data_IF_349388682575
#
_entry.id   IF_349388682575
#
_cell.length_a   1.000
_cell.length_b   1.000
_cell.length_c   1.000
_cell.angle_alpha   90.00
_cell.angle_beta   90.00
_cell.angle_gamma   90.00
#
_symmetry.space_group_name_H-M   'P 1'
#
loop_
_entity.id
_entity.type
_entity.pdbx_description
1 polymer ?
#
# COMPACT_ATOMS: atom_id res chain seq x y z
N UNK A 1 -17.90 -67.76 -43.84
CA UNK A 1 -19.19 -66.73 -44.59
C UNK A 1 -19.08 -65.30 -43.59
N UNK A 2 -18.68 -64.19 -44.69
CA UNK A 2 -19.49 -62.93 -44.43
C UNK A 2 -18.03 -62.37 -43.18
N UNK A 3 -17.57 -61.56 -44.11
CA UNK A 3 -16.76 -60.14 -43.92
C UNK A 3 -17.38 -59.06 -42.73
N UNK A 4 -16.73 -58.52 -42.42
CA UNK A 4 -16.93 -56.84 -41.75
C UNK A 4 -16.00 -55.85 -41.90
N UNK A 5 -15.67 -55.26 -42.46
CA UNK A 5 -14.34 -53.88 -42.28
C UNK A 5 -15.05 -52.83 -41.68
N UNK A 6 -14.32 -52.40 -40.93
CA UNK A 6 -14.62 -50.75 -40.49
C UNK A 6 -13.33 -50.16 -40.30
N UNK A 7 -13.02 -49.46 -41.37
CA UNK A 7 -11.73 -48.36 -41.36
C UNK A 7 -11.89 -47.23 -40.18
N UNK A 8 -10.85 -46.80 -39.58
CA UNK A 8 -10.09 -46.04 -38.86
C UNK A 8 -9.10 -44.80 -39.92
N UNK A 9 -9.44 -43.61 -39.93
CA UNK A 9 -8.63 -43.00 -40.48
C UNK A 9 -7.94 -42.09 -39.73
N UNK A 10 -6.45 -42.28 -40.41
CA UNK A 10 -5.67 -41.21 -39.56
C UNK A 10 -5.12 -40.23 -40.62
N UNK A 11 -5.10 -38.95 -39.92
CA UNK A 11 -4.88 -37.42 -41.29
C UNK A 11 -3.98 -36.91 -39.96
N UNK A 12 -2.74 -37.69 -40.56
CA UNK A 12 -1.39 -36.46 -40.20
C UNK A 12 -1.71 -34.96 -41.61
N UNK A 13 -1.36 -33.86 -40.96
CA UNK A 13 -1.36 -32.92 -41.73
C UNK A 13 -0.29 -31.84 -41.12
N UNK A 14 0.89 -32.37 -42.11
CA UNK A 14 2.20 -31.08 -42.12
C UNK A 14 1.99 -29.69 -42.36
N UNK A 15 3.31 -28.95 -42.08
CA UNK A 15 3.63 -27.81 -41.73
C UNK A 15 3.28 -27.00 -43.79
N UNK A 16 3.06 -26.23 -43.65
CA UNK A 16 3.42 -25.44 -44.72
C UNK A 16 3.28 -23.55 -44.46
N UNK A 17 4.49 -23.03 -44.31
CA UNK A 17 4.93 -21.79 -44.38
C UNK A 17 4.56 -21.21 -45.56
N UNK A 18 3.88 -19.84 -45.08
CA UNK A 18 3.60 -18.80 -46.75
C UNK A 18 3.55 -17.55 -45.06
N UNK A 19 4.59 -16.82 -46.16
CA UNK A 19 5.21 -15.56 -45.49
C UNK A 19 4.27 -14.47 -46.32
N UNK A 20 3.33 -13.83 -46.24
CA UNK A 20 2.31 -12.56 -46.23
C UNK A 20 3.10 -11.11 -46.21
N UNK A 21 3.38 -10.50 -47.08
CA UNK A 21 3.93 -9.19 -47.18
C UNK A 21 3.31 -8.17 -46.34
N UNK A 22 4.61 -7.29 -45.80
CA UNK A 22 4.11 -5.84 -45.01
C UNK A 22 3.50 -4.95 -46.19
N UNK A 23 2.03 -4.72 -46.45
CA UNK A 23 1.06 -3.42 -46.73
C UNK A 23 1.41 -2.78 -45.67
N UNK A 24 2.73 -1.58 -45.51
CA UNK A 24 2.54 -0.54 -45.45
C UNK A 24 1.81 0.40 -46.15
N UNK A 25 0.73 0.87 -45.78
CA UNK A 25 0.36 2.25 -46.27
C UNK A 25 -1.21 2.64 -46.56
N UNK A 26 -1.49 2.36 -45.57
CA UNK A 26 -2.75 2.98 -45.35
C UNK A 26 -2.90 4.49 -44.67
N UNK A 27 -2.74 5.47 -45.64
CA UNK A 27 -3.19 7.08 -45.30
C UNK A 27 -3.97 7.19 -44.38
N UNK A 28 -3.96 7.31 -43.05
CA UNK A 28 -5.33 7.90 -42.20
C UNK A 28 -5.91 8.93 -43.23
N UNK A 29 -6.80 9.32 -42.90
CA UNK A 29 -7.60 10.47 -43.34
C UNK A 29 -7.72 11.55 -42.33
N UNK A 30 -8.09 12.61 -42.51
CA UNK A 30 -8.01 13.48 -41.39
C UNK A 30 -9.32 13.19 -40.40
N UNK A 31 -10.28 12.51 -40.70
CA UNK A 31 -11.36 12.02 -39.40
C UNK A 31 -10.26 11.21 -38.72
N UNK A 32 -9.39 9.89 -38.64
CA UNK A 32 -8.57 9.55 -37.98
C UNK A 32 -7.41 10.17 -37.21
N UNK A 33 -7.42 11.24 -37.54
CA UNK A 33 -6.45 12.03 -37.10
C UNK A 33 -6.95 12.79 -35.91
N UNK A 34 -8.26 13.42 -36.32
CA UNK A 34 -9.15 14.11 -35.34
C UNK A 34 -9.61 12.78 -34.09
N UNK A 35 -9.99 11.87 -34.41
CA UNK A 35 -9.99 10.26 -33.15
C UNK A 35 -9.08 10.34 -32.40
N UNK A 36 -7.92 10.24 -33.09
CA UNK A 36 -6.83 9.76 -32.37
C UNK A 36 -6.54 11.44 -31.25
N UNK A 37 -6.58 12.41 -31.87
CA UNK A 37 -6.41 13.85 -31.04
C UNK A 37 -7.63 13.89 -30.13
N UNK A 38 -8.82 12.85 -30.55
CA UNK A 38 -9.99 12.94 -29.39
C UNK A 38 -9.63 12.13 -28.14
N UNK A 39 -9.07 11.67 -28.69
CA UNK A 39 -9.08 10.28 -27.89
C UNK A 39 -7.63 10.33 -27.43
N UNK A 40 -6.32 11.31 -27.47
CA UNK A 40 -5.42 11.94 -26.62
C UNK A 40 -5.97 13.14 -26.17
N UNK A 41 -6.61 14.02 -26.35
CA UNK A 41 -7.69 15.13 -25.30
C UNK A 41 -7.78 14.41 -24.34
N UNK A 42 -9.30 13.39 -24.64
CA UNK A 42 -9.68 12.87 -23.70
C UNK A 42 -8.32 12.45 -22.51
N UNK A 43 -7.78 11.15 -23.30
CA UNK A 43 -6.65 10.79 -21.71
C UNK A 43 -6.15 12.00 -21.04
N UNK A 44 -6.03 12.93 -21.63
CA UNK A 44 -5.32 14.74 -20.60
C UNK A 44 -6.64 15.08 -20.48
N UNK A 45 -7.70 14.90 -20.39
CA UNK A 45 -9.02 15.44 -19.90
C UNK A 45 -9.33 14.61 -18.94
N UNK A 46 -9.45 13.51 -18.51
CA UNK A 46 -10.25 12.65 -17.82
C UNK A 46 -10.18 13.26 -16.24
N UNK A 47 -10.53 14.11 -15.60
CA UNK A 47 -11.12 14.06 -14.32
C UNK A 47 -11.34 13.48 -13.70
N UNK A 48 -10.07 12.62 -12.65
CA UNK A 48 -10.85 11.42 -12.08
C UNK A 48 -12.17 11.79 -10.90
N UNK A 49 -12.54 10.64 -10.33
CA UNK A 49 -13.49 10.89 -9.07
C UNK A 49 -12.41 11.26 -7.98
N UNK A 50 -11.13 10.65 -7.63
CA UNK A 50 -10.44 11.12 -6.69
C UNK A 50 -10.22 12.89 -7.31
N UNK A 51 -9.94 13.41 -7.97
CA UNK A 51 -10.09 14.70 -7.94
C UNK A 51 -11.02 15.47 -8.02
N UNK A 52 -11.99 14.89 -8.13
CA UNK A 52 -13.21 16.05 -7.81
C UNK A 52 -13.35 15.78 -5.86
N UNK A 53 -13.20 14.65 -5.78
CA UNK A 53 -13.23 15.12 -3.93
C UNK A 53 -11.87 15.84 -3.81
N UNK A 54 -10.60 15.68 -4.37
CA UNK A 54 -9.84 16.85 -4.04
C UNK A 54 -9.90 17.90 -4.01
N UNK A 55 -10.22 18.29 -5.22
CA UNK A 55 -10.33 19.85 -5.90
C UNK A 55 -11.57 20.40 -5.18
N UNK A 56 -13.17 19.35 -5.35
CA UNK A 56 -14.36 19.87 -4.61
C UNK A 56 -14.21 20.35 -3.17
N UNK A 57 -13.96 19.11 -2.66
CA UNK A 57 -14.07 18.78 -1.16
C UNK A 57 -13.10 19.23 -0.51
N UNK A 58 -12.03 18.59 -0.53
CA UNK A 58 -10.75 18.73 0.27
C UNK A 58 -10.04 20.15 0.03
N UNK A 59 -9.47 20.64 -0.96
CA UNK A 59 -9.15 22.11 -1.44
C UNK A 59 -10.25 22.93 -0.73
N UNK A 60 -11.73 22.87 -0.90
CA UNK A 60 -12.23 23.98 -0.45
C UNK A 60 -12.70 24.02 1.11
N UNK A 61 -12.09 22.71 1.70
CA UNK A 61 -12.40 22.62 3.70
C UNK A 61 -13.93 21.93 3.43
N UNK A 62 -14.42 21.51 2.63
CA UNK A 62 -15.72 21.73 3.04
C UNK A 62 -16.26 20.76 4.03
N UNK A 63 -17.02 20.83 5.62
CA UNK A 63 -17.72 20.54 6.60
C UNK A 63 -17.76 18.85 5.88
N UNK A 64 -17.21 17.88 6.92
CA UNK A 64 -17.25 16.73 6.76
C UNK A 64 -17.71 15.84 7.80
N UNK A 65 -19.38 15.40 7.79
CA UNK A 65 -20.12 15.54 8.84
C UNK A 65 -19.32 13.70 9.76
N UNK A 66 -19.92 13.71 10.62
CA UNK A 66 -19.49 12.56 11.54
C UNK A 66 -20.19 11.51 11.31
N UNK A 67 -21.54 11.33 10.77
CA UNK A 67 -22.30 10.78 10.30
C UNK A 67 -22.11 10.10 8.83
N UNK A 68 -21.08 10.77 7.71
CA UNK A 68 -20.28 10.47 6.65
C UNK A 68 -19.43 9.20 7.52
N UNK A 69 -18.54 9.63 7.86
CA UNK A 69 -17.70 9.08 8.83
C UNK A 69 -18.18 6.94 9.58
N UNK A 70 -19.49 7.91 10.36
CA UNK A 70 -20.03 6.53 10.75
C UNK A 70 -20.44 5.48 9.59
N UNK A 71 -20.99 5.71 8.47
CA UNK A 71 -21.42 5.12 7.70
C UNK A 71 -19.67 4.37 6.75
N UNK A 72 -18.99 5.28 6.86
CA UNK A 72 -17.61 4.34 6.39
C UNK A 72 -17.22 3.49 6.96
N UNK A 73 -17.11 2.98 8.47
CA UNK A 73 -16.98 2.18 9.35
C UNK A 73 -17.73 0.99 8.75
N UNK A 74 -19.28 1.25 8.76
CA UNK A 74 -19.93 -0.13 8.68
C UNK A 74 -20.27 -0.42 7.31
N UNK A 75 -19.95 0.11 6.49
CA UNK A 75 -20.37 -0.34 4.70
C UNK A 75 -18.83 -1.81 4.61
N UNK A 76 -18.85 -2.53 4.01
CA UNK A 76 -17.82 -3.78 3.41
C UNK A 76 -17.74 -2.41 2.01
N UNK A 77 -16.05 -2.80 1.74
CA UNK A 77 -15.63 -2.15 0.28
C UNK A 77 -15.38 -0.65 0.90
N UNK A 78 -15.71 -0.04 2.26
CA UNK A 78 -15.20 1.73 1.89
C UNK A 78 -14.07 2.29 1.70
N UNK A 79 -13.08 1.37 2.20
CA UNK A 79 -11.58 1.82 1.85
C UNK A 79 -10.48 1.20 0.86
N UNK A 80 -11.54 0.39 -0.18
CA UNK A 80 -10.63 -1.04 -0.56
C UNK A 80 -11.80 -2.05 -0.11
N UNK A 81 -11.41 -3.52 -1.20
CA UNK A 81 -12.33 -4.63 -1.11
C UNK A 81 -12.15 -5.34 0.44
N UNK A 82 -12.82 -6.02 1.15
CA UNK A 82 -13.05 -6.52 2.70
C UNK A 82 -14.06 -5.93 3.47
N UNK A 83 -14.18 -6.55 4.51
CA UNK A 83 -15.27 -6.45 6.00
C UNK A 83 -15.12 -4.92 5.75
N UNK A 84 -16.42 -4.44 6.71
CA UNK A 84 -16.81 -3.35 7.56
C UNK A 84 -15.66 -3.61 9.15
N UNK A 85 -15.40 -2.40 8.92
CA UNK A 85 -14.32 -2.13 10.31
C UNK A 85 -15.45 -2.35 11.48
N UNK A 86 -16.42 -1.63 11.82
CA UNK A 86 -17.26 -2.77 13.34
C UNK A 86 -17.24 -3.81 13.32
N UNK A 87 -17.42 -4.89 12.39
CA UNK A 87 -17.29 -6.20 12.53
C UNK A 87 -16.19 -6.76 13.60
N UNK A 88 -15.24 -6.35 13.18
CA UNK A 88 -13.83 -6.41 14.17
C UNK A 88 -13.40 -5.19 15.04
N UNK A 89 -14.05 -3.92 15.24
CA UNK A 89 -13.89 -3.08 15.77
C UNK A 89 -14.53 -1.95 16.31
N UNK A 90 -15.75 -3.26 17.12
CA UNK A 90 -17.00 -2.60 17.66
C UNK A 90 -17.54 -1.76 18.38
N UNK A 91 -16.50 -2.05 19.89
CA UNK A 91 -16.35 -2.18 21.36
C UNK A 91 -14.98 -1.62 22.17
N UNK A 92 -14.23 -1.18 23.24
CA UNK A 92 -14.03 -1.25 23.91
C UNK A 92 -13.38 -2.22 24.47
N UNK A 93 -14.07 -3.15 24.62
CA UNK A 93 -14.18 -4.71 25.37
C UNK A 93 -13.06 -5.73 24.48
N UNK A 94 -11.77 -6.03 24.55
CA UNK A 94 -11.14 -6.68 23.77
C UNK A 94 -11.31 -8.41 23.75
N UNK A 95 -12.14 -8.60 24.27
CA UNK A 95 -12.78 -10.42 24.11
C UNK A 95 -13.57 -9.78 23.10
N UNK A 96 -14.25 -8.34 22.77
CA UNK A 96 -15.36 -8.75 21.81
C UNK A 96 -14.52 -7.88 20.36
N UNK A 97 -13.76 -6.88 20.40
CA UNK A 97 -13.18 -6.32 19.33
C UNK A 97 -11.59 -6.26 19.38
N UNK A 98 -10.97 -6.20 18.12
CA UNK A 98 -9.69 -6.53 18.47
C UNK A 98 -9.36 -5.40 19.03
N UNK A 99 -7.99 -5.49 19.64
CA UNK A 99 -7.11 -3.93 20.25
C UNK A 99 -8.47 -3.61 21.22
N UNK A 100 -9.44 -3.80 21.75
CA UNK A 100 -10.19 -3.02 22.53
C UNK A 100 -10.89 -1.71 21.50
N UNK A 101 -10.89 -1.78 20.24
CA UNK A 101 -10.68 -0.74 19.93
C UNK A 101 -12.28 -0.53 19.36
N UNK A 102 -13.10 0.94 19.28
CA UNK A 102 -14.42 0.68 18.94
C UNK A 102 -14.14 1.95 17.88
N UNK A 103 -14.52 1.02 16.40
CA UNK A 103 -14.59 2.36 15.01
C UNK A 103 -16.26 2.84 15.02
N UNK A 104 -17.23 1.93 16.26
CA UNK A 104 -18.67 2.53 16.22
C UNK A 104 -19.66 3.52 16.10
N UNK A 105 -18.38 4.31 17.38
CA UNK A 105 -19.17 5.65 17.46
C UNK A 105 -17.72 6.42 17.43
N UNK A 106 -17.95 7.96 17.50
CA UNK A 106 -17.15 9.02 17.62
C UNK A 106 -16.29 8.81 18.57
N UNK A 107 -16.51 8.94 19.67
CA UNK A 107 -15.65 8.81 21.06
C UNK A 107 -14.92 7.57 20.89
N UNK A 108 -15.24 7.09 20.62
CA UNK A 108 -14.58 4.97 20.38
C UNK A 108 -13.44 5.29 19.43
N UNK A 109 -13.68 5.88 18.10
CA UNK A 109 -12.32 6.39 17.35
C UNK A 109 -11.61 7.32 18.16
N UNK A 110 -12.25 8.55 18.77
CA UNK A 110 -11.19 9.31 19.43
C UNK A 110 -10.46 8.59 20.89
N UNK A 111 -10.79 7.66 21.73
CA UNK A 111 -10.56 6.77 22.62
C UNK A 111 -9.00 5.80 21.90
N UNK A 112 -9.70 5.30 20.63
CA UNK A 112 -8.82 4.52 19.94
C UNK A 112 -8.66 3.26 20.60
N UNK A 113 -7.10 2.61 21.13
CA UNK A 113 -7.17 0.63 21.39
C UNK A 113 -7.61 0.91 23.00
N UNK A 114 -8.20 0.47 23.51
CA UNK A 114 -8.17 0.27 24.70
C UNK A 114 -7.13 -1.17 25.06
N UNK A 115 -6.91 -2.09 24.60
CA UNK A 115 -6.01 -2.78 25.03
C UNK A 115 -4.49 -2.58 25.11
N UNK A 116 -3.73 -2.46 26.07
CA UNK A 116 -2.25 -2.37 25.95
C UNK A 116 -1.64 -3.38 24.82
N UNK A 117 -0.38 -2.34 24.21
CA UNK A 117 -0.28 -0.84 24.73
C UNK A 117 -1.31 -0.42 24.09
N UNK A 118 -1.91 0.72 24.89
CA UNK A 118 -3.15 1.79 24.74
C UNK A 118 -2.71 2.94 23.62
N UNK A 119 -3.40 3.14 22.65
CA UNK A 119 -3.00 4.22 21.83
C UNK A 119 -4.16 4.92 20.97
N UNK A 120 -4.15 6.09 20.72
CA UNK A 120 -4.84 6.44 19.87
C UNK A 120 -4.61 5.99 18.17
N UNK A 121 -5.63 6.01 17.52
CA UNK A 121 -6.21 5.65 16.27
C UNK A 121 -6.16 6.94 15.34
N UNK A 122 -6.93 8.10 15.78
CA UNK A 122 -7.07 9.36 15.26
C UNK A 122 -6.54 10.62 16.69
N UNK A 123 -5.28 11.23 15.64
CA UNK A 123 -5.35 12.47 16.63
C UNK A 123 -5.96 13.75 15.48
N UNK A 124 -6.88 14.06 16.72
CA UNK A 124 -7.66 15.75 15.73
C UNK A 124 -6.50 16.62 15.00
N UNK A 125 -6.76 16.95 13.84
CA UNK A 125 -6.24 18.13 13.24
C UNK A 125 -4.79 17.56 13.05
N UNK A 126 -4.03 15.82 13.10
CA UNK A 126 -3.22 15.60 12.97
C UNK A 126 -3.30 14.24 12.07
N UNK A 127 -3.47 14.06 10.66
CA UNK A 127 -3.67 12.79 10.03
C UNK A 127 -2.63 12.48 9.73
N UNK A 128 -1.45 13.10 9.78
CA UNK A 128 -0.17 12.32 10.09
C UNK A 128 0.47 11.59 10.77
N UNK A 129 -0.06 12.06 11.79
CA UNK A 129 0.29 11.37 13.19
C UNK A 129 -1.05 10.52 13.35
N UNK A 130 -1.54 9.99 12.61
CA UNK A 130 -3.19 9.51 13.07
C UNK A 130 -2.75 7.71 12.02
N UNK A 131 -2.70 7.18 13.14
CA UNK A 131 -2.42 5.30 12.94
C UNK A 131 -3.09 4.82 12.18
N UNK A 132 -4.65 5.27 12.20
CA UNK A 132 -5.80 5.00 10.99
C UNK A 132 -5.27 5.28 9.58
N UNK A 133 -4.44 6.47 9.73
CA UNK A 133 -4.17 6.87 8.53
C UNK A 133 -2.82 5.90 7.76
N UNK A 134 -1.87 5.26 8.67
CA UNK A 134 -0.87 4.38 8.34
C UNK A 134 -1.98 2.83 7.99
N UNK A 135 -2.92 2.45 8.98
CA UNK A 135 -3.43 0.99 8.65
C UNK A 135 -3.76 1.07 7.40
N UNK A 136 -4.77 1.84 6.89
CA UNK A 136 -5.51 2.18 6.17
C UNK A 136 -4.64 2.32 4.28
N UNK A 137 -3.61 2.93 4.90
CA UNK A 137 -2.29 3.20 3.21
C UNK A 137 -1.38 2.31 3.03
N UNK A 138 -1.09 1.73 3.76
CA UNK A 138 0.66 1.71 4.20
C UNK A 138 0.32 -0.11 4.44
N UNK A 139 0.59 -0.56 2.96
CA UNK A 139 0.70 -2.34 3.01
C UNK A 139 1.80 -2.76 3.56
N UNK A 140 1.67 -4.06 4.44
CA UNK A 140 2.66 -4.88 5.09
C UNK A 140 3.94 -4.69 3.94
N UNK A 141 5.35 -5.14 4.71
CA UNK A 141 6.78 -5.61 4.15
C UNK A 141 6.77 -6.81 4.59
N UNK A 142 7.92 -7.78 3.46
CA UNK A 142 7.81 -7.58 2.30
C UNK A 142 6.37 -7.79 1.72
N UNK A 143 5.98 -7.05 0.20
CA UNK A 143 4.91 -7.22 -0.15
C UNK A 143 4.27 -8.33 -0.37
N UNK A 144 3.33 -8.34 -0.04
CA UNK A 144 2.39 -9.66 -0.17
C UNK A 144 2.30 -10.71 0.85
N UNK A 145 3.40 -10.33 1.90
CA UNK A 145 2.77 -11.29 3.56
C UNK A 145 1.58 -11.27 3.65
N UNK A 146 1.24 -12.32 4.44
CA UNK A 146 -0.26 -12.81 4.95
C UNK A 146 -0.11 -12.10 5.74
N UNK A 147 -1.87 -11.58 6.44
CA UNK A 147 -2.02 -10.79 7.60
C UNK A 147 -1.69 -11.55 8.90
N UNK A 148 -1.81 -13.07 8.78
CA UNK A 148 -1.56 -13.75 10.19
C UNK A 148 -0.03 -14.04 10.21
N UNK A 149 1.08 -13.48 9.59
CA UNK A 149 2.26 -14.01 9.73
C UNK A 149 2.74 -13.30 11.14
N UNK A 150 3.71 -14.03 11.79
CA UNK A 150 3.83 -13.31 12.89
C UNK A 150 5.08 -12.41 12.91
N UNK A 151 4.43 -10.93 13.44
CA UNK A 151 5.01 -10.09 13.42
C UNK A 151 6.10 -9.60 14.53
N UNK A 152 6.63 -11.05 15.39
CA UNK A 152 7.53 -10.59 16.15
C UNK A 152 8.51 -11.58 16.38
N UNK A 153 8.91 -12.09 14.95
CA UNK A 153 10.08 -12.98 15.07
C UNK A 153 11.39 -12.93 15.02
N UNK A 154 12.42 -13.52 14.98
CA UNK A 154 13.88 -13.40 15.73
C UNK A 154 14.74 -12.24 14.59
N UNK A 155 14.29 -12.27 13.37
CA UNK A 155 14.61 -11.17 12.19
C UNK A 155 13.94 -9.61 12.35
N UNK A 156 12.72 -9.61 12.58
CA UNK A 156 11.72 -8.74 13.21
C UNK A 156 12.70 -8.28 14.45
N UNK A 157 12.68 -8.81 15.49
CA UNK A 157 13.56 -8.74 16.91
C UNK A 157 14.68 -7.70 16.73
N UNK A 158 15.44 -8.61 15.69
CA UNK A 158 16.79 -7.89 15.22
C UNK A 158 16.68 -6.97 14.55
N UNK A 159 15.89 -6.34 13.61
CA UNK A 159 15.99 -5.02 13.23
C UNK A 159 15.28 -4.20 14.23
N UNK A 160 14.00 -4.42 14.56
CA UNK A 160 13.77 -3.20 15.95
C UNK A 160 14.63 -3.58 17.06
N UNK A 161 15.71 -4.08 17.71
CA UNK A 161 17.22 -4.28 18.36
C UNK A 161 18.10 -3.44 18.08
N UNK A 162 18.28 -3.57 16.69
CA UNK A 162 19.37 -2.54 16.07
C UNK A 162 18.66 -1.13 16.08
N UNK A 163 17.41 -0.52 15.48
CA UNK A 163 16.95 0.44 15.22
C UNK A 163 17.11 1.30 16.80
N UNK A 164 16.06 0.58 17.95
CA UNK A 164 16.57 0.97 19.16
C UNK A 164 17.92 1.37 19.93
N UNK A 165 18.93 0.43 19.11
CA UNK A 165 20.21 0.70 19.83
C UNK A 165 20.72 1.80 19.01
N UNK A 166 20.37 2.62 18.47
CA UNK A 166 20.52 3.89 17.66
C UNK A 166 21.17 3.42 16.22
N UNK A 167 20.64 2.05 15.61
CA UNK A 167 20.65 2.50 14.31
C UNK A 167 22.11 2.30 14.03
N UNK A 168 23.04 1.71 14.19
CA UNK A 168 24.81 2.14 14.38
C UNK A 168 25.26 1.21 12.86
N UNK A 169 25.96 1.52 11.95
CA UNK A 169 26.94 0.90 11.27
C UNK A 169 28.00 0.26 11.87
N UNK A 170 27.12 -0.92 13.06
CA UNK A 170 28.93 -1.62 13.05
C UNK A 170 28.26 -3.08 12.81
N UNK A 171 29.27 -4.11 13.32
CA UNK A 171 29.35 -5.61 13.48
C UNK A 171 27.79 -6.39 13.74
N UNK A 172 26.91 -5.59 14.46
CA UNK A 172 25.72 -6.31 14.81
C UNK A 172 25.16 -5.89 13.32
N UNK A 173 24.80 -4.71 13.02
CA UNK A 173 24.55 -4.03 11.67
C UNK A 173 24.64 -5.51 10.39
N UNK A 174 25.94 -5.26 10.07
CA UNK A 174 26.72 -5.93 9.04
C UNK A 174 26.54 -7.50 9.42
N UNK A 175 26.57 -7.99 10.57
CA UNK A 175 26.33 -10.01 10.30
C UNK A 175 25.07 -9.96 10.74
N UNK A 176 23.78 -8.86 11.19
CA UNK A 176 22.84 -9.44 11.98
C UNK A 176 21.38 -8.99 11.33
N UNK A 177 21.76 -7.82 10.81
CA UNK A 177 20.20 -6.97 10.19
C UNK A 177 20.67 -6.85 8.47
N UNK A 178 21.92 -6.38 8.29
CA UNK A 178 21.62 -6.47 6.73
C UNK A 178 21.65 -7.71 5.54
N UNK A 179 21.77 -8.97 5.90
CA UNK A 179 21.65 -10.53 5.69
C UNK A 179 20.36 -10.54 5.62
N UNK A 180 19.54 -9.60 6.44
CA UNK A 180 17.72 -9.94 6.96
C UNK A 180 17.13 -9.31 4.92
N UNK A 181 17.74 -7.56 4.85
CA UNK A 181 16.92 -7.33 3.78
C UNK A 181 17.39 -8.34 2.19
N UNK A 182 18.33 -9.50 2.49
CA UNK A 182 18.72 -9.55 1.32
C UNK A 182 17.96 -10.97 1.37
N UNK A 183 17.68 -11.56 2.31
CA UNK A 183 16.99 -12.96 2.81
C UNK A 183 15.54 -13.09 1.78
N UNK A 184 15.12 -14.00 1.40
CA UNK A 184 13.60 -13.83 0.97
C UNK A 184 12.83 -14.79 2.13
N UNK A 185 12.89 -14.99 3.19
CA UNK A 185 12.37 -15.90 3.89
C UNK A 185 12.30 -15.17 5.43
N UNK A 186 13.05 -14.08 5.44
CA UNK A 186 13.53 -13.42 6.39
C UNK A 186 11.81 -12.81 7.57
N UNK A 187 11.40 -12.30 6.57
CA UNK A 187 10.26 -11.43 7.11
C UNK A 187 8.36 -12.19 6.16
N UNK A 188 9.20 -13.47 6.16
CA UNK A 188 7.73 -14.56 5.83
C UNK A 188 6.88 -14.01 4.59
N UNK A 189 7.74 -13.84 3.28
CA UNK A 189 7.67 -13.71 1.99
C UNK A 189 8.73 -14.79 1.33
N UNK A 190 8.10 -14.52 -0.12
CA UNK A 190 9.46 -15.09 -0.96
C UNK A 190 10.26 -13.75 -1.30
N UNK A 191 9.74 -12.94 -1.74
CA UNK A 191 10.98 -12.07 -2.28
C UNK A 191 11.72 -11.32 -0.58
N UNK A 192 13.19 -10.93 -1.43
CA UNK A 192 13.90 -10.00 -0.69
C UNK A 192 13.66 -9.08 -0.96
N UNK A 193 13.62 -7.84 0.48
CA UNK A 193 13.33 -6.46 0.43
C UNK A 193 14.06 -5.60 -0.99
N UNK A 194 15.62 -6.36 -1.29
CA UNK A 194 16.40 -6.00 -2.16
C UNK A 194 16.02 -5.86 -3.65
N UNK A 195 14.76 -6.57 -3.76
CA UNK A 195 14.73 -7.43 -4.80
C UNK A 195 13.78 -6.08 -5.40
N UNK A 196 13.22 -5.32 -4.81
CA UNK A 196 12.58 -4.09 -5.13
C UNK A 196 12.72 -2.69 -4.78
N UNK A 197 13.99 -2.83 -3.76
CA UNK A 197 14.67 -1.73 -3.07
C UNK A 197 16.18 -1.41 -3.04
N UNK A 198 16.75 -1.51 -4.31
CA UNK A 198 17.85 -1.49 -4.53
C UNK A 198 18.90 -0.45 -4.85
N UNK A 199 18.50 0.98 -5.08
CA UNK A 199 18.98 1.97 -5.70
C UNK A 199 18.08 2.97 -5.33
N UNK A 200 18.65 4.44 -5.18
CA UNK A 200 17.70 5.48 -5.51
C UNK A 200 16.97 6.03 -6.08
N UNK A 201 17.19 5.49 -7.17
CA UNK A 201 16.76 5.47 -8.54
C UNK A 201 15.25 5.08 -8.64
N UNK A 202 14.60 5.77 -9.12
CA UNK A 202 13.07 5.40 -9.97
C UNK A 202 12.57 5.40 -11.13
N UNK A 203 12.57 4.40 -12.17
CA UNK A 203 12.48 3.10 -11.89
C UNK A 203 14.18 2.44 -11.44
N UNK A 204 14.68 1.31 -11.05
CA UNK A 204 13.72 0.38 -10.81
C UNK A 204 13.28 0.37 -9.69
N UNK A 205 14.18 1.19 -8.69
CA UNK A 205 13.94 1.00 -7.36
C UNK A 205 12.61 1.75 -6.92
N UNK A 206 11.74 1.46 -5.94
CA UNK A 206 10.54 2.08 -5.31
C UNK A 206 10.73 2.92 -4.45
N UNK A 207 9.90 4.08 -4.65
CA UNK A 207 10.31 5.15 -3.72
C UNK A 207 11.54 5.00 -3.50
N UNK A 208 12.45 5.18 -4.94
CA UNK A 208 13.77 5.54 -4.55
C UNK A 208 14.97 4.57 -3.81
N UNK A 209 14.38 4.17 -3.18
CA UNK A 209 14.97 3.26 -1.59
C UNK A 209 16.17 2.23 -1.52
N UNK A 210 16.71 2.71 -1.19
CA UNK A 210 18.07 1.50 -0.92
C UNK A 210 17.85 0.79 -0.35
N UNK A 211 17.95 -0.87 0.38
CA UNK A 211 18.15 -1.60 1.13
C UNK A 211 19.32 -2.26 1.00
N UNK A 212 20.52 -2.17 0.29
CA UNK A 212 21.68 -2.77 -0.11
C UNK A 212 23.06 -2.38 0.77
N UNK A 213 22.37 -0.99 1.71
CA UNK A 213 23.57 -0.41 2.22
C UNK A 213 22.85 0.29 3.18
N UNK A 214 24.03 0.46 4.50
CA UNK A 214 23.98 0.99 5.66
C UNK A 214 23.59 2.39 4.91
N UNK A 215 24.31 3.03 4.07
CA UNK A 215 23.97 4.33 3.59
C UNK A 215 22.54 4.62 2.69
N UNK A 216 22.50 3.76 1.97
CA UNK A 216 21.17 3.54 1.60
C UNK A 216 20.08 3.67 2.30
N UNK A 217 19.84 2.46 3.48
CA UNK A 217 18.76 2.70 4.28
C UNK A 217 18.66 3.75 5.10
N UNK A 218 19.79 4.54 5.69
CA UNK A 218 19.72 5.69 6.79
C UNK A 218 19.59 7.14 5.41
N UNK A 219 19.75 7.06 4.18
CA UNK A 219 19.65 7.95 3.46
C UNK A 219 17.88 8.04 3.55
N UNK A 220 16.97 6.90 3.31
CA UNK A 220 15.79 6.81 3.27
C UNK A 220 15.05 6.87 1.73
N UNK A 221 14.08 6.95 1.56
CA UNK A 221 12.89 6.93 0.19
C UNK A 221 12.98 8.47 -0.08
N UNK A 222 12.61 8.82 -1.35
CA UNK A 222 11.89 9.50 -2.52
C UNK A 222 13.03 10.95 -2.57
N UNK A 223 14.38 10.38 -1.99
CA UNK A 223 15.42 11.41 -2.08
C UNK A 223 15.71 12.24 -3.29
N UNK A 224 15.83 11.49 -4.50
CA UNK A 224 15.80 12.20 -5.68
C UNK A 224 14.37 13.27 -6.19
N UNK A 225 12.85 12.74 -6.22
CA UNK A 225 11.68 13.40 -5.91
C UNK A 225 11.52 14.69 -5.26
N UNK A 226 12.15 14.27 -4.12
CA UNK A 226 11.66 15.44 -2.44
C UNK A 226 13.28 16.57 -2.87
N UNK A 227 14.36 16.49 -3.46
CA UNK A 227 15.26 17.38 -3.92
C UNK A 227 14.44 17.80 -4.69
N UNK A 228 14.08 17.50 -6.06
CA UNK A 228 13.15 18.63 -7.53
C UNK A 228 12.49 19.35 -6.27
N UNK A 229 11.76 19.33 -4.91
CA UNK A 229 11.06 20.07 -4.61
C UNK A 229 11.38 21.11 -2.93
N UNK A 230 13.05 20.59 -3.32
CA UNK A 230 13.47 21.34 -2.33
C UNK A 230 13.74 20.51 -0.74
N UNK A 231 13.10 19.61 -0.65
CA UNK A 231 12.62 18.77 0.49
C UNK A 231 13.66 17.35 1.06
N UNK A 232 13.78 17.01 2.37
CA UNK A 232 14.61 16.10 2.14
C UNK A 232 13.71 14.79 2.13
N UNK A 233 14.84 14.16 1.66
CA UNK A 233 14.54 12.57 1.72
C UNK A 233 13.15 12.10 2.49
N UNK A 234 12.93 11.00 2.46
CA UNK A 234 11.72 10.20 3.42
C UNK A 234 12.83 9.24 4.40
N UNK A 235 12.65 9.79 5.76
CA UNK A 235 13.36 8.90 6.60
C UNK A 235 12.56 7.53 6.80
N UNK A 236 13.15 5.84 6.70
CA UNK A 236 12.76 4.77 7.06
C UNK A 236 12.99 4.74 8.53
N UNK A 237 14.50 5.12 8.36
CA UNK A 237 14.76 4.88 10.06
C UNK A 237 14.69 6.06 11.06
N UNK A 238 14.49 5.85 12.26
CA UNK A 238 14.73 7.02 13.24
C UNK A 238 15.94 6.28 14.09
N UNK A 239 16.92 6.07 14.24
CA UNK A 239 17.67 6.30 15.12
C UNK A 239 17.21 5.96 16.40
N UNK A 240 17.06 5.38 17.71
CA UNK A 240 16.58 4.96 18.59
C UNK A 240 15.07 5.02 19.06
N UNK A 241 14.10 4.76 17.92
CA UNK A 241 12.87 4.62 17.96
C UNK A 241 12.31 3.53 17.04
N UNK A 242 11.91 2.41 16.91
CA UNK A 242 11.60 1.60 15.73
C UNK A 242 9.93 2.00 15.90
N UNK A 243 9.09 2.10 17.13
CA UNK A 243 7.54 2.97 16.79
C UNK A 243 7.45 3.96 16.40
N UNK A 244 8.45 4.96 15.73
CA UNK A 244 8.26 6.12 14.74
C UNK A 244 9.21 5.66 13.09
N UNK A 245 9.62 4.72 13.03
CA UNK A 245 10.72 4.43 11.96
C UNK A 245 9.75 3.14 10.50
N UNK A 246 9.49 3.97 9.79
CA UNK A 246 8.36 3.38 8.88
C UNK A 246 9.31 1.68 8.42
N UNK A 247 10.78 1.74 8.74
CA UNK A 247 10.93 0.34 8.74
C UNK A 247 10.91 -0.83 9.19
N UNK A 248 10.57 -0.71 10.30
CA UNK A 248 9.63 -1.38 11.58
C UNK A 248 8.86 -1.25 11.55
N UNK A 249 7.60 -0.31 11.14
CA UNK A 249 6.32 -0.30 11.51
C UNK A 249 5.59 -0.90 10.03
N UNK A 250 6.38 -1.45 8.92
CA UNK A 250 5.67 -1.64 7.73
C UNK A 250 6.13 -3.40 8.11
N UNK A 251 7.02 -4.17 8.69
CA UNK A 251 7.09 -5.12 9.20
C UNK A 251 6.07 -5.58 9.66
N UNK A 252 5.73 -5.05 10.80
CA UNK A 252 4.54 -5.28 11.93
C UNK A 252 2.92 -5.14 11.34
N UNK A 253 2.88 -3.71 10.87
CA UNK A 253 1.52 -3.32 10.50
C UNK A 253 0.81 -3.87 9.22
N UNK A 254 0.03 -4.54 9.59
CA UNK A 254 -0.96 -5.35 8.14
C UNK A 254 -1.79 -3.97 8.27
N UNK A 255 -1.89 -4.06 6.73
CA UNK A 255 -3.19 -3.02 6.24
C UNK A 255 -4.32 -3.58 6.14
N UNK A 256 -5.53 -2.76 6.62
CA UNK A 256 -6.46 -2.95 6.83
C UNK A 256 -7.18 -2.19 5.95
N UNK A 257 -8.73 -3.61 5.72
CA UNK A 257 -9.27 -4.45 6.24
C UNK A 257 -8.02 -5.19 6.07
N UNK A 258 -7.91 -6.39 6.84
CA UNK A 258 -6.94 -7.54 6.89
C UNK A 258 -7.17 -8.36 5.71
N UNK A 259 -5.82 -8.57 4.62
CA UNK A 259 -5.74 -9.41 3.61
C UNK A 259 -6.59 -8.05 2.37
N UNK A 260 -6.67 -7.35 2.29
CA UNK A 260 -6.74 -6.39 1.30
C UNK A 260 -5.59 -6.42 1.01
N UNK A 261 -5.48 -6.43 -1.11
CA UNK A 261 -5.11 -6.54 -2.24
C UNK A 261 -3.73 -5.00 -1.51
N UNK A 262 -2.68 -5.39 -1.92
CA UNK A 262 -1.70 -4.61 -1.81
C UNK A 262 -1.89 -3.72 -3.35
N UNK A 263 -2.49 -3.78 -3.87
CA UNK A 263 -2.64 -2.99 -5.18
C UNK A 263 -4.12 -2.13 -5.24
N UNK A 264 -4.36 -2.71 -4.07
CA UNK A 264 -6.15 -1.59 -4.11
C UNK A 264 -5.33 -0.44 -3.79
N UNK A 265 -5.72 0.97 -4.27
CA UNK A 265 -5.22 2.09 -3.96
C UNK A 265 -5.72 2.68 -2.74
N UNK A 266 -4.34 3.47 -2.19
CA UNK A 266 -3.56 3.90 -1.44
C UNK A 266 -4.19 5.11 -0.82
N UNK A 267 -4.65 5.72 -2.20
CA UNK A 267 -5.22 7.28 -2.15
C UNK A 267 -6.73 7.05 -2.30
N UNK A 268 -7.67 5.75 -2.07
CA UNK A 268 -9.01 6.05 -2.17
C UNK A 268 -9.77 7.35 -1.73
N UNK A 269 -10.50 7.65 -2.75
CA UNK A 269 -11.65 8.71 -2.32
C UNK A 269 -12.17 9.01 -0.98
N UNK A 270 -12.77 8.07 -0.40
CA UNK A 270 -13.21 7.92 1.22
C UNK A 270 -11.80 7.84 2.39
N UNK A 271 -10.72 7.07 2.04
CA UNK A 271 -9.51 7.57 2.90
C UNK A 271 -8.88 8.65 2.49
N UNK A 272 -9.14 10.02 1.41
CA UNK A 272 -9.05 11.78 1.96
C UNK A 272 -10.20 11.78 2.58
N UNK A 273 -11.70 11.88 1.97
CA UNK A 273 -12.43 12.04 3.08
C UNK A 273 -12.30 11.90 4.85
N UNK A 274 -11.65 10.69 5.17
CA UNK A 274 -11.83 11.02 6.56
C UNK A 274 -10.41 11.44 7.26
N UNK A 275 -9.55 11.45 6.15
CA UNK A 275 -8.24 12.68 6.46
C UNK A 275 -8.32 13.76 6.69
N UNK A 276 -9.58 14.37 5.79
CA UNK A 276 -10.03 15.77 5.76
C UNK A 276 -10.98 15.49 7.34
N UNK A 277 -11.58 14.97 7.50
CA UNK A 277 -12.23 14.94 8.94
C UNK A 277 -11.26 14.84 10.31
N UNK A 278 -10.60 14.23 9.86
CA UNK A 278 -9.35 14.22 10.81
C UNK A 278 -9.23 15.51 11.41
N UNK A 279 -8.13 15.83 9.72
CA UNK A 279 -7.85 17.16 9.50
C UNK A 279 -8.58 18.54 10.22
N UNK A 280 -10.04 18.40 10.46
CA UNK A 280 -10.71 19.90 10.38
C UNK A 280 -11.33 19.18 12.11
N UNK A 281 -10.63 17.96 13.03
CA UNK A 281 -10.99 18.20 14.36
C UNK A 281 -11.50 16.90 14.70
N UNK A 282 -11.66 15.80 13.96
CA UNK A 282 -12.52 14.90 13.96
C UNK A 282 -13.76 14.94 14.89
N UNK A 283 -14.96 16.62 14.40
CA UNK A 283 -15.85 16.34 15.59
C UNK A 283 -17.01 15.21 15.22
N UNK A 284 -18.06 15.47 16.19
CA UNK A 284 -18.88 14.35 16.29
C UNK A 284 -19.88 15.06 15.83
N UNK A 285 -19.99 15.98 15.48
CA UNK A 285 -21.21 16.14 14.87
C UNK A 285 -21.60 16.01 13.51
#
# INVERSE_FOLDING_TARGET
>A
MIALAVAGFACAYSAGVLAQEVVSGVKKGPESKAREAQEAAFKEATVTHEDAITKLVVKRNIPIAYSYIATLMRIPNAFGEGAACIVCHSSNDPKRSYRGLNLASCQGILDGSAEPPVRPVVVPRQPDKSLMKTMLRNNRMPIGVAFDAPIDTPAITIVKKWIDGGAKDDEFFKKQVMPLFKSREAFGSRLACVDCHMSNQEPPSFHELDLTSYKGIMLGADSIANAKEGKPASKVVHPGSSATSKLYTRLIENRMPAGISPAQDRDHPNTQMLLAWIKQGAKCD
#
